data_IF_198729838277
#
_entry.id   IF_198729838277
#
_cell.length_a   1.000
_cell.length_b   1.000
_cell.length_c   1.000
_cell.angle_alpha   90.00
_cell.angle_beta   90.00
_cell.angle_gamma   90.00
#
_symmetry.space_group_name_H-M   'P 1'
#
loop_
_entity.id
_entity.type
_entity.pdbx_description
1 polymer ?
#
# COMPACT_ATOMS: atom_id res chain seq x y z
N UNK A 1 7.96 1.85 -12.25
CA UNK A 1 9.07 1.64 -11.51
C UNK A 1 9.45 0.26 -11.51
N UNK A 2 9.96 -0.73 -10.25
CA UNK A 2 10.71 -2.17 -10.39
C UNK A 2 9.80 -3.35 -9.49
N UNK A 3 8.98 -2.10 -8.08
CA UNK A 3 8.29 -2.89 -7.50
C UNK A 3 7.39 -3.42 -7.95
N UNK A 4 6.89 -4.95 -7.16
CA UNK A 4 5.67 -5.51 -7.26
C UNK A 4 5.18 -4.85 -5.96
N UNK A 5 5.37 -4.78 -4.93
CA UNK A 5 4.49 -4.31 -4.04
C UNK A 5 5.15 -3.23 -3.15
N UNK A 6 4.19 -2.35 -2.59
CA UNK A 6 5.38 -1.56 -1.54
C UNK A 6 3.94 -1.58 -0.46
N UNK A 7 4.91 -1.81 0.66
CA UNK A 7 3.92 -1.58 2.23
C UNK A 7 4.26 0.01 2.84
N UNK A 8 3.43 0.65 3.07
CA UNK A 8 3.23 1.86 3.89
C UNK A 8 3.06 1.36 5.16
N UNK A 9 4.02 2.00 6.15
CA UNK A 9 3.63 2.03 7.49
C UNK A 9 3.47 3.62 8.46
N UNK A 10 3.79 4.38 7.31
CA UNK A 10 3.61 5.85 7.68
C UNK A 10 2.51 6.38 8.04
N UNK A 11 2.23 7.06 9.13
CA UNK A 11 0.83 7.56 10.17
C UNK A 11 1.06 9.34 9.69
N UNK A 12 1.08 9.30 8.79
CA UNK A 12 1.68 10.84 8.57
C UNK A 12 1.97 11.17 6.73
N UNK A 13 1.30 12.91 6.60
CA UNK A 13 0.98 13.12 5.10
C UNK A 13 2.39 12.84 4.05
N UNK A 14 1.93 11.75 3.01
CA UNK A 14 2.76 11.34 2.21
C UNK A 14 2.08 11.66 0.86
N UNK A 15 2.98 11.78 -0.49
CA UNK A 15 3.12 11.58 -1.72
C UNK A 15 2.98 10.60 -2.34
N UNK A 16 1.53 10.08 -2.43
CA UNK A 16 1.32 8.78 -3.07
C UNK A 16 2.01 8.61 -4.02
N UNK A 17 2.34 9.30 -4.86
CA UNK A 17 2.06 9.91 -6.46
C UNK A 17 3.54 9.13 -6.26
N UNK A 18 4.42 9.96 -5.91
CA UNK A 18 5.83 9.29 -6.00
C UNK A 18 6.07 7.98 -5.88
N UNK A 19 5.39 7.27 -4.80
CA UNK A 19 5.74 5.66 -4.46
C UNK A 19 5.26 5.13 -5.57
N UNK A 20 3.65 5.08 -5.84
CA UNK A 20 2.82 5.19 -6.99
C UNK A 20 4.21 4.41 -8.27
N UNK A 21 4.80 5.86 -8.86
CA UNK A 21 5.81 5.88 -9.63
C UNK A 21 6.67 4.74 -9.93
N UNK A 22 7.45 4.41 -8.49
CA UNK A 22 8.06 3.02 -8.06
C UNK A 22 7.75 1.91 -8.37
N UNK A 23 6.10 1.59 -8.46
CA UNK A 23 5.30 -0.27 -8.60
C UNK A 23 5.38 -0.07 -10.42
N UNK A 24 6.23 -0.84 -10.83
CA UNK A 24 5.76 -2.02 -11.92
C UNK A 24 4.21 -1.61 -12.55
N UNK A 25 4.33 -2.00 -13.34
CA UNK A 25 2.73 -2.64 -14.22
C UNK A 25 2.16 -3.68 -13.44
N UNK A 26 0.74 -3.53 -12.82
CA UNK A 26 0.23 -4.11 -12.03
C UNK A 26 0.55 -4.12 -10.60
N UNK A 27 1.50 -3.12 -9.81
CA UNK A 27 1.94 -3.01 -8.62
C UNK A 27 0.99 -2.90 -8.21
N UNK A 28 0.99 -2.90 -6.41
CA UNK A 28 0.25 -2.35 -5.40
C UNK A 28 0.47 -1.78 -4.14
N UNK A 29 0.36 -0.63 -4.23
CA UNK A 29 0.79 -0.32 -2.79
C UNK A 29 -0.11 -0.70 -1.73
N UNK A 30 0.20 -1.16 -0.79
CA UNK A 30 -0.27 -1.58 0.62
C UNK A 30 -0.39 -0.33 1.81
N UNK A 31 -1.17 0.44 2.26
CA UNK A 31 -0.97 0.83 3.42
C UNK A 31 -1.69 0.56 4.61
N UNK A 32 -1.13 1.02 5.66
CA UNK A 32 -1.19 -0.09 7.11
C UNK A 32 -0.84 1.37 8.21
N UNK A 33 -0.58 2.46 7.43
CA UNK A 33 -0.63 3.79 8.24
C UNK A 33 -1.36 4.51 8.14
N UNK A 34 -2.30 5.05 9.47
CA UNK A 34 -3.35 6.16 9.45
C UNK A 34 -2.76 7.37 9.44
N UNK A 35 -2.56 8.29 9.04
CA UNK A 35 -2.74 9.38 8.77
C UNK A 35 -3.96 10.47 9.01
N UNK A 36 -3.79 11.29 10.35
CA UNK A 36 -4.69 12.86 10.55
C UNK A 36 -5.66 13.57 9.21
N UNK A 37 -4.39 13.25 8.33
CA UNK A 37 -4.93 14.32 7.21
C UNK A 37 -5.49 13.04 6.00
N UNK A 38 -6.17 13.44 4.87
CA UNK A 38 -6.70 13.07 3.70
C UNK A 38 -5.89 13.36 2.95
N UNK A 39 -5.52 11.35 2.26
CA UNK A 39 -4.66 11.57 1.24
C UNK A 39 -5.20 12.10 -0.14
N UNK A 40 -4.50 12.92 -0.72
CA UNK A 40 -4.75 13.23 -2.17
C UNK A 40 -4.05 12.43 -3.19
N UNK A 41 -5.07 12.09 -4.01
CA UNK A 41 -4.53 10.88 -5.20
C UNK A 41 -5.07 11.44 -6.75
N UNK A 42 -4.03 11.79 -7.54
CA UNK A 42 -4.30 11.46 -9.17
C UNK A 42 -4.46 10.26 -9.34
N UNK A 43 -5.66 10.45 -10.00
CA UNK A 43 -6.06 9.39 -10.54
C UNK A 43 -5.05 7.99 -12.13
N UNK A 44 -4.47 9.15 -12.43
CA UNK A 44 -3.27 9.23 -13.48
C UNK A 44 -2.30 8.14 -13.21
N UNK A 45 -2.27 8.41 -11.86
CA UNK A 45 -1.01 7.46 -11.35
C UNK A 45 -1.61 6.43 -11.06
N UNK A 46 -2.69 5.67 -11.19
CA UNK A 46 -3.35 4.47 -11.19
C UNK A 46 -3.74 3.45 -12.37
N UNK A 47 -4.22 4.39 -13.04
CA UNK A 47 -4.42 4.18 -14.56
C UNK A 47 -3.31 4.00 -15.58
N UNK A 48 -2.53 4.68 -15.47
CA UNK A 48 -1.03 4.53 -15.76
C UNK A 48 0.23 3.21 -15.00
N UNK A 49 -0.24 2.20 -15.81
CA UNK A 49 0.39 1.28 -15.23
C UNK A 49 -0.43 0.18 -14.70
N UNK A 50 -1.79 0.01 -14.66
CA UNK A 50 -2.65 -0.84 -14.11
C UNK A 50 -2.53 -0.95 -12.39
N UNK A 51 -2.11 0.05 -11.65
CA UNK A 51 -1.53 0.09 -10.52
C UNK A 51 -2.81 0.11 -9.41
N UNK A 52 -2.73 -0.38 -8.28
CA UNK A 52 -3.87 -0.43 -6.80
C UNK A 52 -3.37 -0.34 -5.54
N UNK A 53 -3.87 0.60 -4.98
CA UNK A 53 -4.00 0.73 -3.80
C UNK A 53 -4.97 -0.03 -2.80
N UNK A 54 -3.98 -0.54 -1.74
CA UNK A 54 -4.87 -1.14 -0.61
C UNK A 54 -4.49 -1.33 0.50
N UNK A 55 -5.78 -1.14 1.27
CA UNK A 55 -5.22 -0.91 2.88
C UNK A 55 -5.75 -2.40 3.52
N UNK A 56 -4.86 -2.35 4.80
CA UNK A 56 -5.13 -3.40 5.87
C UNK A 56 -5.40 -2.82 7.31
N UNK A 57 -5.35 -3.26 8.40
CA UNK A 57 -5.44 -2.90 9.60
C UNK A 57 -4.92 -4.05 10.45
N UNK A 58 -5.55 -5.25 10.04
CA UNK A 58 -5.25 -6.02 11.46
C UNK A 58 -5.68 -7.67 10.64
N UNK A 59 -4.91 -8.85 10.44
CA UNK A 59 -5.26 -10.12 10.07
C UNK A 59 -6.40 -10.83 11.02
N UNK A 60 -7.05 -11.60 10.49
CA UNK A 60 -8.18 -12.26 11.44
C UNK A 60 -7.22 -13.34 12.34
N UNK A 61 -8.32 -13.87 13.27
CA UNK A 61 -7.51 -14.83 14.30
C UNK A 61 -6.50 -16.32 12.96
N UNK A 62 -7.25 -16.70 12.79
CA UNK A 62 -6.72 -17.58 11.78
C UNK A 62 -5.16 -17.05 11.35
N UNK A 63 -5.22 -16.00 10.53
CA UNK A 63 -4.05 -15.79 9.52
C UNK A 63 -3.18 -14.98 10.71
N UNK A 64 -3.29 -14.50 12.00
CA UNK A 64 -2.61 -14.29 12.94
C UNK A 64 -2.02 -15.77 13.43
N UNK A 65 -2.91 -16.96 14.02
CA UNK A 65 -2.33 -18.16 14.44
C UNK A 65 -1.43 -18.54 13.03
N UNK A 66 -1.54 -18.38 11.87
CA UNK A 66 -0.39 -18.70 10.95
C UNK A 66 0.75 -17.95 11.12
N UNK A 67 0.72 -16.66 10.79
CA UNK A 67 1.53 -16.08 11.66
C UNK A 67 2.87 -16.34 12.32
N UNK A 68 2.21 -16.90 13.93
CA UNK A 68 2.80 -17.30 15.00
C UNK A 68 3.69 -18.81 14.53
N UNK A 69 2.72 -19.42 13.77
CA UNK A 69 3.29 -20.65 13.58
C UNK A 69 4.41 -20.32 12.39
N UNK A 70 4.23 -19.54 11.93
CA UNK A 70 5.45 -19.27 10.79
C UNK A 70 6.92 -18.40 11.82
N UNK A 71 6.67 -18.16 12.94
CA UNK A 71 8.41 -17.83 13.69
C UNK A 71 8.76 -18.90 14.21
#
# INVERSE_FOLDING_TARGET
>A
GTFDIILSTVSAPLDFGSYLALLRTDGTLVNVGAPEEPVSLNLFSLISGNKAIAGSAIGGIAETQEMLDFC
#
